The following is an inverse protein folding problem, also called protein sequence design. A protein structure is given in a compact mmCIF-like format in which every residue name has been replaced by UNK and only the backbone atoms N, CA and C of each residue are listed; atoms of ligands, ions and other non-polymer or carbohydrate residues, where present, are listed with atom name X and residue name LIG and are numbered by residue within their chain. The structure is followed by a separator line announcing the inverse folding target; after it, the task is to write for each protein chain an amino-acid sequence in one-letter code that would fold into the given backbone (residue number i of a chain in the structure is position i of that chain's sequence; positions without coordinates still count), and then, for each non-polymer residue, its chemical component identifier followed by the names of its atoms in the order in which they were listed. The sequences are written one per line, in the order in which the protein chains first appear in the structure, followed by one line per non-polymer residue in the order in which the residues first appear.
data_IF_243916675629
#
_entry.id   IF_243916675629
#
_cell.length_a   1.000
_cell.length_b   1.000
_cell.length_c   1.000
_cell.angle_alpha   90.00
_cell.angle_beta   90.00
_cell.angle_gamma   90.00
#
_symmetry.space_group_name_H-M   'P 1'
#
loop_
_entity.id
_entity.type
_entity.pdbx_description
1 polymer ?
#
# COMPACT_ATOMS: atom_id res chain seq x y z
N UNK A 1 34.20 -52.46 -3.98
CA UNK A 1 33.40 -53.62 -4.91
C UNK A 1 31.25 -52.86 -5.24
N UNK A 2 31.59 -52.44 -6.08
CA UNK A 2 30.73 -53.02 -7.18
C UNK A 2 29.22 -53.96 -6.51
N UNK A 3 28.20 -54.17 -7.11
CA UNK A 3 27.29 -53.37 -7.96
C UNK A 3 25.71 -53.34 -7.78
N UNK A 4 25.13 -52.39 -8.21
CA UNK A 4 23.73 -51.92 -8.64
C UNK A 4 23.31 -53.69 -9.06
N UNK A 5 22.43 -53.30 -8.87
CA UNK A 5 20.70 -53.66 -9.47
C UNK A 5 19.40 -53.83 -9.46
N UNK A 6 18.74 -52.92 -10.28
CA UNK A 6 16.96 -53.35 -10.86
C UNK A 6 16.41 -53.56 -9.71
N UNK A 7 15.22 -52.84 -9.89
CA UNK A 7 14.42 -52.49 -10.85
C UNK A 7 12.59 -52.98 -11.14
N UNK A 8 11.58 -52.46 -11.06
CA UNK A 8 10.76 -52.07 -11.96
C UNK A 8 10.22 -51.06 -12.32
N UNK A 9 9.82 -50.90 -13.85
CA UNK A 9 8.69 -50.06 -14.86
C UNK A 9 7.55 -50.26 -14.68
N UNK A 10 7.36 -49.59 -15.15
CA UNK A 10 5.94 -49.15 -16.30
C UNK A 10 5.22 -47.70 -16.29
N UNK A 11 4.56 -47.19 -16.59
CA UNK A 11 4.69 -47.09 -18.40
C UNK A 11 3.78 -45.59 -18.41
N UNK A 12 4.15 -44.44 -19.87
CA UNK A 12 3.16 -43.92 -20.44
C UNK A 12 3.20 -42.98 -20.23
N UNK A 13 3.70 -41.53 -21.36
CA UNK A 13 2.85 -41.58 -22.59
C UNK A 13 4.19 -40.83 -23.08
N UNK A 14 3.93 -40.48 -25.00
CA UNK A 14 4.73 -40.32 -25.73
C UNK A 14 4.39 -38.34 -26.37
N UNK A 15 5.52 -38.23 -27.36
CA UNK A 15 6.21 -36.54 -27.24
C UNK A 15 4.95 -36.03 -28.65
N UNK A 16 4.92 -34.65 -28.93
CA UNK A 16 5.13 -34.15 -30.28
C UNK A 16 6.43 -33.47 -30.40
N UNK A 17 7.11 -33.77 -31.47
CA UNK A 17 8.14 -33.02 -31.94
C UNK A 17 6.80 -31.66 -32.94
N UNK A 18 7.12 -30.64 -33.06
CA UNK A 18 6.90 -29.43 -34.06
C UNK A 18 8.34 -29.36 -34.58
N UNK A 19 8.35 -29.27 -36.31
CA UNK A 19 8.94 -28.78 -37.68
C UNK A 19 8.96 -27.32 -37.53
N UNK A 20 10.47 -26.90 -37.78
CA UNK A 20 10.85 -25.31 -38.47
C UNK A 20 10.21 -25.82 -39.94
N UNK A 21 9.50 -24.85 -40.58
CA UNK A 21 9.84 -24.62 -41.63
C UNK A 21 10.23 -22.49 -42.26
N UNK A 22 10.76 -22.55 -42.82
CA UNK A 22 11.14 -21.10 -43.62
C UNK A 22 10.27 -20.91 -44.96
N UNK A 23 10.19 -19.14 -44.82
CA UNK A 23 9.83 -19.01 -46.19
C UNK A 23 10.20 -17.09 -45.60
N UNK A 24 11.07 -16.70 -46.74
CA UNK A 24 11.23 -16.32 -47.88
C UNK A 24 11.10 -14.51 -48.13
N UNK A 25 11.91 -14.26 -48.05
CA UNK A 25 11.65 -12.38 -48.74
C UNK A 25 10.53 -11.83 -50.23
N UNK A 26 10.21 -11.18 -49.66
CA UNK A 26 9.89 -10.27 -50.76
C UNK A 26 9.98 -9.04 -50.84
N UNK A 27 9.93 -8.19 -52.07
CA UNK A 27 10.84 -6.98 -52.24
C UNK A 27 9.39 -5.83 -52.37
N UNK A 28 9.80 -4.41 -52.33
CA UNK A 28 9.56 -3.49 -52.97
C UNK A 28 7.89 -3.59 -52.66
N UNK A 29 7.58 -1.40 -52.97
CA UNK A 29 7.72 -0.46 -53.61
C UNK A 29 7.66 0.67 -52.55
N UNK A 30 7.75 1.88 -52.77
CA UNK A 30 7.96 2.93 -52.45
C UNK A 30 6.92 4.23 -53.33
N UNK A 31 6.16 4.76 -52.59
CA UNK A 31 5.74 5.89 -53.07
C UNK A 31 5.84 7.28 -51.77
N UNK A 32 6.31 8.01 -51.92
CA UNK A 32 6.47 9.34 -51.14
C UNK A 32 5.63 10.43 -52.30
N UNK A 33 5.08 11.28 -51.71
CA UNK A 33 5.09 12.76 -52.08
C UNK A 33 5.27 14.03 -51.13
N UNK A 34 6.38 14.41 -51.48
CA UNK A 34 6.78 16.07 -50.56
C UNK A 34 5.33 17.39 -51.31
N UNK A 35 5.67 18.17 -50.06
CA UNK A 35 5.33 19.52 -50.15
C UNK A 35 5.01 20.41 -51.43
N UNK A 36 3.84 21.26 -51.43
CA UNK A 36 4.78 22.67 -51.83
C UNK A 36 4.67 23.89 -50.76
N UNK A 37 5.63 24.90 -50.02
CA UNK A 37 5.43 25.82 -49.15
C UNK A 37 5.41 26.86 -50.06
N UNK A 38 4.69 28.19 -50.14
CA UNK A 38 4.54 29.13 -50.88
C UNK A 38 3.82 30.44 -49.71
N UNK A 39 5.07 31.38 -49.03
CA UNK A 39 5.41 32.35 -49.24
C UNK A 39 4.68 33.81 -49.77
N UNK A 40 4.93 34.94 -48.39
CA UNK A 40 4.17 36.19 -49.17
C UNK A 40 3.31 36.63 -47.89
N UNK A 41 4.32 37.20 -47.48
CA UNK A 41 4.91 38.78 -47.17
C UNK A 41 3.51 39.93 -47.10
N UNK A 42 3.76 40.84 -46.16
CA UNK A 42 3.56 42.54 -45.73
C UNK A 42 1.80 42.66 -46.13
N UNK A 43 1.46 42.90 -44.89
CA UNK A 43 0.90 44.68 -45.14
C UNK A 43 0.63 45.67 -43.26
N UNK A 44 0.95 46.60 -43.29
CA UNK A 44 0.49 47.10 -42.02
C UNK A 44 -1.00 48.12 -41.51
N UNK A 45 -1.07 47.67 -40.17
CA UNK A 45 -1.66 49.06 -39.69
C UNK A 45 -3.32 49.30 -39.73
N UNK A 46 -3.76 49.77 -38.72
CA UNK A 46 -4.65 50.83 -38.33
C UNK A 46 -5.05 50.65 -37.09
N UNK A 47 -4.60 51.41 -36.01
CA UNK A 47 -4.86 51.85 -34.88
C UNK A 47 -6.19 53.12 -35.08
N UNK A 48 -7.09 52.86 -34.30
CA UNK A 48 -7.96 54.42 -33.97
C UNK A 48 -8.56 53.87 -32.61
N UNK A 49 -7.91 55.62 -32.05
CA UNK A 49 -8.56 56.03 -30.63
C UNK A 49 -9.64 56.45 -30.15
N UNK A 50 -9.39 55.88 -29.03
CA UNK A 50 -10.51 57.06 -28.07
C UNK A 50 -11.77 56.23 -27.91
N UNK A 51 -12.25 56.28 -26.76
CA UNK A 51 -12.60 57.50 -25.46
C UNK A 51 -13.01 56.53 -24.11
N UNK A 52 -12.14 57.97 -23.31
CA UNK A 52 -12.03 57.56 -21.97
C UNK A 52 -13.90 57.60 -21.27
N UNK A 53 -13.94 56.93 -19.96
CA UNK A 53 -14.77 57.65 -19.15
C UNK A 53 -14.04 57.06 -17.71
N UNK A 54 -13.49 58.02 -16.96
CA UNK A 54 -12.35 58.09 -15.68
C UNK A 54 -13.94 58.29 -14.80
N UNK A 55 -14.47 57.91 -13.83
CA UNK A 55 -14.92 57.99 -12.15
C UNK A 55 -14.09 56.96 -11.39
N UNK A 56 -13.07 56.93 -10.88
CA UNK A 56 -13.05 58.05 -9.64
C UNK A 56 -12.87 57.06 -8.02
N UNK A 57 -12.26 57.20 -7.61
CA UNK A 57 -11.48 55.94 -6.55
C UNK A 57 -12.51 56.32 -5.66
N UNK A 58 -13.00 55.45 -3.99
CA UNK A 58 -12.80 55.49 -2.69
C UNK A 58 -12.51 54.78 -2.37
N UNK A 59 -11.41 55.16 -0.99
CA UNK A 59 -10.66 54.02 -0.36
C UNK A 59 -11.60 53.13 0.52
N UNK A 60 -11.14 51.97 0.67
CA UNK A 60 -11.41 50.73 1.86
C UNK A 60 -10.13 49.98 1.99
N UNK A 61 -8.56 50.57 2.21
CA UNK A 61 -7.81 50.12 2.93
C UNK A 61 -8.27 49.82 4.51
N UNK A 62 -8.86 48.85 5.00
CA UNK A 62 -9.27 48.41 6.39
C UNK A 62 -9.98 47.62 6.84
N UNK A 63 -10.54 46.48 5.71
CA UNK A 63 -11.22 45.24 5.88
C UNK A 63 -10.90 43.74 5.72
N UNK A 64 -9.28 43.94 4.96
CA UNK A 64 -8.67 42.53 4.63
C UNK A 64 -7.38 42.15 5.17
N UNK A 65 -6.53 43.13 6.00
CA UNK A 65 -5.46 42.66 6.44
C UNK A 65 -6.12 41.68 8.15
N UNK A 66 -7.71 42.00 8.80
CA UNK A 66 -7.66 41.77 9.84
C UNK A 66 -8.10 40.24 10.19
N UNK A 67 -8.66 40.06 8.63
CA UNK A 67 -9.34 38.39 8.35
C UNK A 67 -8.23 37.46 8.00
N UNK A 68 -7.15 38.25 7.11
CA UNK A 68 -6.33 37.15 7.15
C UNK A 68 -5.09 36.67 8.31
N UNK A 69 -5.65 37.48 9.26
CA UNK A 69 -4.61 37.57 10.45
C UNK A 69 -5.42 36.83 11.40
N UNK A 70 -6.37 36.74 11.34
CA UNK A 70 -7.58 35.57 12.24
C UNK A 70 -7.60 34.45 11.73
N UNK A 71 -7.47 33.88 10.38
CA UNK A 71 -7.45 32.73 9.91
C UNK A 71 -6.15 31.77 10.06
N UNK A 72 -5.18 32.60 10.15
CA UNK A 72 -3.67 32.29 10.29
C UNK A 72 -3.45 31.79 11.90
N UNK A 73 -4.13 32.25 12.77
CA UNK A 73 -4.26 31.92 14.32
C UNK A 73 -4.80 30.21 14.24
N UNK A 74 -5.82 29.60 13.61
CA UNK A 74 -6.22 28.48 13.92
C UNK A 74 -4.96 27.41 13.51
N UNK A 75 -4.47 28.01 12.41
CA UNK A 75 -3.73 27.11 11.64
C UNK A 75 -2.48 26.76 12.11
N UNK A 76 -1.80 28.29 12.68
CA UNK A 76 -0.48 28.16 13.30
C UNK A 76 -1.01 27.41 14.68
N UNK A 77 -2.13 27.60 15.67
CA UNK A 77 -2.75 26.50 16.67
C UNK A 77 -2.52 25.27 16.30
N UNK A 78 -3.05 24.87 15.10
CA UNK A 78 -2.78 23.28 15.04
C UNK A 78 -1.46 23.10 14.75
N UNK A 79 -1.06 23.53 13.59
CA UNK A 79 0.28 23.44 14.06
C UNK A 79 1.50 23.18 15.30
N UNK A 80 0.98 24.08 16.09
CA UNK A 80 1.29 23.97 17.64
C UNK A 80 1.19 23.03 18.19
N UNK A 81 0.28 22.40 18.05
CA UNK A 81 -0.61 21.52 18.62
C UNK A 81 -0.35 20.00 18.06
N UNK A 82 -0.02 20.43 16.68
CA UNK A 82 1.00 18.89 16.08
C UNK A 82 2.22 19.20 16.81
N UNK A 83 3.13 19.83 16.27
CA UNK A 83 4.70 20.35 17.39
C UNK A 83 4.56 19.41 18.81
N UNK A 84 3.16 19.60 19.03
CA UNK A 84 3.23 19.68 20.91
C UNK A 84 2.65 17.91 20.76
N UNK A 85 1.97 17.27 20.27
CA UNK A 85 1.84 15.83 19.86
C UNK A 85 2.74 15.26 19.59
N UNK A 86 4.08 15.57 18.98
CA UNK A 86 4.89 15.28 19.07
C UNK A 86 5.93 14.84 20.26
N UNK A 87 5.14 13.40 21.00
CA UNK A 87 5.56 12.83 22.20
C UNK A 87 7.26 13.35 22.17
N UNK A 88 8.10 13.84 22.45
CA UNK A 88 9.61 13.75 22.56
C UNK A 88 9.56 12.35 23.89
N UNK A 89 9.67 11.59 22.56
CA UNK A 89 9.79 9.80 23.24
C UNK A 89 11.45 9.97 24.13
N UNK A 90 11.60 9.49 25.01
CA UNK A 90 12.66 9.55 26.17
C UNK A 90 14.15 9.13 25.06
N UNK A 91 15.02 10.43 25.61
CA UNK A 91 16.23 9.72 24.89
C UNK A 91 16.79 8.28 25.09
N UNK A 92 16.73 8.14 23.62
CA UNK A 92 17.02 6.30 23.55
C UNK A 92 15.81 5.49 23.03
N UNK A 93 14.73 5.43 22.92
CA UNK A 93 13.58 5.35 22.36
C UNK A 93 13.93 5.40 20.44
N UNK A 94 13.07 4.25 19.91
CA UNK A 94 13.12 4.18 18.58
C UNK A 94 11.56 5.10 18.02
N UNK A 95 12.44 5.86 17.07
CA UNK A 95 11.20 6.76 16.45
C UNK A 95 11.30 6.57 14.94
N UNK A 96 9.45 6.44 14.42
CA UNK A 96 9.05 5.87 13.15
C UNK A 96 8.52 6.75 12.39
N UNK A 97 8.88 7.26 11.51
CA UNK A 97 8.25 8.26 10.62
C UNK A 97 7.76 7.00 9.35
N UNK A 98 6.48 6.68 9.19
CA UNK A 98 5.87 6.37 8.00
C UNK A 98 5.33 7.16 7.16
N UNK A 99 6.08 6.87 5.91
CA UNK A 99 5.81 7.21 4.49
C UNK A 99 4.65 6.54 3.85
N UNK A 100 3.67 7.00 3.63
CA UNK A 100 2.42 5.95 2.94
C UNK A 100 1.55 6.67 2.01
N UNK A 101 -0.02 6.10 1.60
CA UNK A 101 -0.94 6.26 0.95
C UNK A 101 -1.91 6.15 2.74
N UNK A 102 -2.76 6.42 3.01
CA UNK A 102 -3.55 6.00 3.40
C UNK A 102 -4.35 4.88 3.84
N UNK A 103 -5.16 4.87 1.92
CA UNK A 103 -6.36 3.62 1.38
C UNK A 103 -5.45 2.42 0.47
N UNK A 104 -3.87 2.73 1.02
CA UNK A 104 -3.04 1.59 0.61
C UNK A 104 -3.26 0.43 1.01
N UNK A 105 -3.11 -1.02 0.67
CA UNK A 105 -3.19 -2.23 1.55
C UNK A 105 -2.11 -2.49 2.24
N UNK A 106 -0.70 -1.67 1.73
CA UNK A 106 0.08 -2.04 2.02
C UNK A 106 0.69 -1.13 3.17
N UNK A 107 0.34 -0.38 3.08
CA UNK A 107 0.82 0.74 4.07
C UNK A 107 -0.32 0.27 5.50
N UNK A 108 -1.48 0.09 4.94
CA UNK A 108 -2.28 -0.44 6.20
C UNK A 108 -2.19 -1.80 7.14
N UNK A 109 -1.67 -2.64 6.47
CA UNK A 109 -0.73 -3.91 6.74
C UNK A 109 0.29 -2.93 7.88
N UNK A 110 0.50 -2.10 7.69
CA UNK A 110 2.23 -1.74 8.23
C UNK A 110 1.18 -0.91 9.93
N UNK A 111 0.47 -0.22 9.53
CA UNK A 111 -0.21 0.49 10.60
C UNK A 111 -0.82 -0.62 11.41
N UNK A 112 -1.67 -0.98 11.07
CA UNK A 112 -2.17 -2.58 11.31
C UNK A 112 -1.10 -3.21 12.77
N UNK A 113 -0.17 -3.21 12.00
CA UNK A 113 1.03 -4.10 12.87
C UNK A 113 1.75 -2.97 14.19
N UNK A 114 1.61 -1.71 13.77
CA UNK A 114 2.65 -1.12 14.97
C UNK A 114 1.06 -0.59 15.64
N UNK A 115 0.00 -0.14 15.19
CA UNK A 115 -1.17 0.02 16.23
C UNK A 115 -1.36 -0.79 17.12
N UNK A 116 -1.21 -2.15 16.72
CA UNK A 116 -1.52 -3.43 17.61
C UNK A 116 -0.50 -3.97 18.37
N UNK A 117 0.91 -3.11 18.17
CA UNK A 117 2.14 -3.47 19.14
C UNK A 117 2.47 -2.13 19.55
N UNK A 118 1.34 -1.31 20.07
CA UNK A 118 1.67 0.24 20.95
C UNK A 118 2.48 0.72 20.14
N UNK A 119 3.46 1.03 19.13
CA UNK A 119 4.88 1.23 18.51
C UNK A 119 4.25 2.67 18.03
N UNK A 120 4.51 3.52 18.66
CA UNK A 120 4.92 5.34 18.42
C UNK A 120 5.37 5.52 17.03
N UNK A 121 4.51 6.16 16.31
CA UNK A 121 5.14 6.44 15.03
C UNK A 121 4.71 7.62 14.22
N UNK A 122 5.28 8.18 13.59
CA UNK A 122 4.39 9.87 12.75
C UNK A 122 4.38 9.19 11.24
N UNK A 123 3.39 9.66 10.88
CA UNK A 123 2.67 9.84 9.79
C UNK A 123 2.86 10.77 8.32
N UNK A 124 3.50 10.14 7.62
CA UNK A 124 3.77 11.35 6.66
C UNK A 124 3.03 10.74 5.17
N UNK A 125 2.13 11.97 4.78
CA UNK A 125 0.81 11.24 4.03
C UNK A 125 1.52 11.63 2.40
N UNK A 126 1.96 10.84 1.67
CA UNK A 126 2.85 11.20 0.09
C UNK A 126 1.45 11.65 -0.72
N UNK A 127 1.80 12.13 -1.50
CA UNK A 127 0.75 12.83 -2.26
C UNK A 127 1.19 12.14 -3.33
N UNK A 128 0.37 11.27 -4.03
CA UNK A 128 0.33 9.91 -4.97
C UNK A 128 0.93 10.49 -6.16
N UNK A 129 0.47 11.58 -6.71
CA UNK A 129 0.99 12.52 -8.36
C UNK A 129 2.45 12.90 -7.75
N UNK A 130 2.07 13.89 -7.33
CA UNK A 130 3.85 14.53 -7.56
C UNK A 130 5.13 13.56 -6.38
N UNK A 131 4.49 13.06 -5.45
CA UNK A 131 5.22 12.37 -4.71
C UNK A 131 6.80 13.02 -4.33
N UNK A 132 6.96 13.98 -3.56
CA UNK A 132 7.61 14.90 -3.13
C UNK A 132 8.23 14.52 -2.13
N UNK A 133 7.43 14.12 -1.27
CA UNK A 133 7.49 13.61 0.37
C UNK A 133 8.56 12.35 0.25
N UNK A 134 8.68 11.67 -0.58
CA UNK A 134 9.29 10.53 -1.06
C UNK A 134 10.71 10.54 -1.91
N UNK A 135 10.94 11.66 -2.02
CA UNK A 135 12.45 12.02 -3.06
C UNK A 135 13.60 11.51 -2.63
N UNK A 136 13.86 11.52 -1.61
CA UNK A 136 14.84 11.47 -0.86
C UNK A 136 15.55 9.87 -0.91
N UNK A 137 14.26 9.10 -1.07
CA UNK A 137 14.94 7.40 -1.56
C UNK A 137 15.01 7.27 -2.67
N UNK A 138 15.65 6.24 -3.10
CA UNK A 138 15.58 5.72 -4.74
C UNK A 138 14.47 4.80 -4.62
N UNK A 139 14.13 4.00 -3.38
CA UNK A 139 12.36 3.56 -3.14
C UNK A 139 11.60 3.85 -3.92
N UNK A 140 10.98 4.01 -4.86
CA UNK A 140 9.65 4.74 -5.08
C UNK A 140 8.55 4.05 -5.19
N UNK A 141 8.37 3.08 -4.11
CA UNK A 141 6.89 2.46 -4.01
C UNK A 141 6.81 3.38 -2.46
N UNK A 142 5.38 2.88 -1.48
CA UNK A 142 5.04 3.15 -0.46
C UNK A 142 4.41 1.58 0.31
N UNK A 143 4.67 1.28 1.21
CA UNK A 143 5.10 2.09 2.25
C UNK A 143 6.54 2.45 2.42
N UNK A 144 7.61 2.81 3.18
CA UNK A 144 8.78 3.33 3.32
C UNK A 144 8.37 3.77 5.07
N UNK A 145 9.11 3.18 5.80
CA UNK A 145 9.46 3.78 7.53
C UNK A 145 10.64 3.99 7.56
N UNK A 146 11.09 5.16 8.14
CA UNK A 146 12.69 5.49 8.70
C UNK A 146 12.24 5.40 10.27
N UNK A 147 13.30 4.33 10.22
CA UNK A 147 13.47 4.40 11.96
C UNK A 147 14.95 4.59 12.52
N UNK A 148 14.44 5.52 13.30
CA UNK A 148 15.96 5.98 14.27
C UNK A 148 15.98 5.41 15.50
N UNK A 149 17.27 5.03 15.37
CA UNK A 149 17.60 4.11 16.80
C UNK A 149 18.98 4.15 16.93
N UNK A 150 19.40 5.62 16.60
CA UNK A 150 20.77 6.04 16.94
C UNK A 150 21.74 6.30 15.28
N UNK A 151 21.20 5.99 14.16
CA UNK A 151 21.22 6.29 12.93
C UNK A 151 19.94 5.72 12.38
N UNK A 152 19.92 6.96 11.60
CA UNK A 152 18.43 6.72 10.68
C UNK A 152 18.50 5.54 9.48
N UNK A 153 17.74 4.36 9.83
CA UNK A 153 17.99 3.31 9.13
C UNK A 153 16.50 3.79 7.86
N UNK A 154 16.52 3.48 6.82
CA UNK A 154 15.04 3.29 5.70
C UNK A 154 15.02 1.50 5.75
N UNK A 155 13.68 1.52 5.84
CA UNK A 155 13.26 0.16 5.74
C UNK A 155 12.57 0.10 4.52
N UNK A 156 12.22 -0.79 3.28
CA UNK A 156 11.32 -0.68 2.30
C UNK A 156 10.81 -1.87 2.36
N UNK A 157 9.26 -2.06 1.56
CA UNK A 157 8.30 -3.53 1.61
C UNK A 157 7.66 -3.35 2.42
N UNK A 158 6.63 -3.70 2.86
CA UNK A 158 5.49 -3.48 3.61
C UNK A 158 5.62 -4.67 4.38
N UNK A 159 6.07 -6.16 4.33
CA UNK A 159 5.99 -7.44 4.84
C UNK A 159 7.45 -7.64 5.34
N UNK A 160 8.70 -6.77 5.09
CA UNK A 160 10.24 -6.48 5.26
C UNK A 160 9.98 -5.83 6.09
N UNK A 161 9.32 -4.44 6.62
CA UNK A 161 8.61 -3.37 7.59
C UNK A 161 8.57 -3.83 8.50
N UNK A 162 7.02 -5.03 8.35
CA UNK A 162 6.97 -5.49 9.77
C UNK A 162 7.45 -7.12 10.09
N UNK A 163 8.42 -7.42 9.47
CA UNK A 163 9.35 -8.87 9.96
C UNK A 163 10.31 -8.17 10.49
N UNK A 164 10.97 -7.04 10.13
CA UNK A 164 12.29 -6.83 11.08
C UNK A 164 12.18 -6.05 12.44
N UNK A 165 10.77 -4.94 12.54
CA UNK A 165 10.24 -4.28 13.59
C UNK A 165 9.75 -5.31 14.49
N UNK A 166 9.39 -6.52 14.27
CA UNK A 166 8.77 -7.84 14.58
C UNK A 166 9.99 -8.01 15.82
N UNK A 167 10.76 -8.30 14.68
CA UNK A 167 12.18 -9.37 14.93
C UNK A 167 12.97 -8.19 16.56
N UNK A 168 12.74 -7.36 15.62
CA UNK A 168 13.31 -5.91 16.85
C UNK A 168 12.66 -6.14 18.10
N UNK A 169 11.10 -5.84 18.32
CA UNK A 169 10.43 -5.88 19.00
C UNK A 169 10.74 -7.37 20.27
N UNK A 170 10.88 -8.17 19.77
CA UNK A 170 11.11 -9.50 20.37
C UNK A 170 12.52 -10.04 20.79
N UNK A 171 13.70 -9.24 19.78
CA UNK A 171 15.03 -9.93 19.55
C UNK A 171 15.31 -9.13 20.54
N UNK A 172 15.35 -8.15 21.60
CA UNK A 172 16.63 -6.78 22.64
C UNK A 172 17.67 -6.81 22.52
N UNK A 173 18.40 -8.08 21.47
CA UNK A 173 19.62 -8.04 21.06
C UNK A 173 20.11 -7.73 19.88
N UNK A 174 19.73 -7.70 19.32
CA UNK A 174 20.31 -6.98 17.67
C UNK A 174 19.36 -5.77 17.58
N UNK A 175 20.41 -5.13 16.73
CA UNK A 175 20.73 -4.21 16.31
C UNK A 175 19.44 -3.96 14.96
N UNK A 176 18.91 -2.62 14.52
CA UNK A 176 17.64 -2.91 13.56
C UNK A 176 18.61 -3.00 12.00
N UNK A 177 19.95 -2.16 12.07
CA UNK A 177 20.77 -2.99 11.19
C UNK A 177 21.26 -3.89 11.09
N UNK A 178 21.96 -4.36 12.03
CA UNK A 178 21.95 -6.10 11.69
C UNK A 178 20.52 -6.62 11.50
N UNK A 179 19.59 -6.75 12.02
CA UNK A 179 18.30 -7.70 11.22
C UNK A 179 17.95 -7.33 10.09
N UNK A 180 17.93 -6.44 9.37
CA UNK A 180 18.00 -5.38 7.90
C UNK A 180 18.93 -6.29 7.16
N UNK A 181 20.18 -6.88 7.31
CA UNK A 181 21.31 -7.83 6.69
C UNK A 181 20.43 -8.96 6.25
N UNK A 182 19.60 -9.70 7.21
CA UNK A 182 19.16 -10.59 6.91
C UNK A 182 18.12 -10.56 5.78
N UNK A 183 17.55 -9.48 5.73
CA UNK A 183 16.50 -9.35 4.68
C UNK A 183 16.79 -8.38 2.92
N UNK A 184 17.94 -9.63 2.42
CA UNK A 184 18.69 -8.35 1.43
C UNK A 184 17.80 -8.12 0.20
N UNK A 185 17.95 -6.96 -0.60
CA UNK A 185 17.04 -6.71 -1.43
C UNK A 185 17.53 -7.45 -2.97
N UNK A 186 17.05 -8.58 -3.94
CA UNK A 186 17.10 -9.50 -4.78
C UNK A 186 16.62 -8.91 -5.72
N UNK A 187 17.49 -9.24 -6.59
CA UNK A 187 17.08 -8.61 -8.43
C UNK A 187 15.98 -9.89 -8.77
N UNK A 188 14.95 -9.86 -9.11
CA UNK A 188 13.75 -10.85 -9.99
C UNK A 188 13.57 -10.60 -10.83
N UNK A 189 13.77 -11.86 -11.83
CA UNK A 189 12.82 -10.78 -12.95
C UNK A 189 11.41 -11.56 -13.11
N UNK A 190 10.31 -10.26 -13.27
CA UNK A 190 8.68 -11.14 -12.98
C UNK A 190 8.59 -11.97 -14.21
N UNK A 191 7.27 -12.55 -14.17
CA UNK A 191 6.63 -13.34 -15.53
C UNK A 191 6.56 -12.88 -16.73
N UNK A 192 6.83 -11.35 -16.80
CA UNK A 192 6.90 -10.75 -17.88
C UNK A 192 8.30 -9.83 -18.37
N UNK A 193 9.70 -10.75 -17.96
CA UNK A 193 10.80 -10.38 -18.13
C UNK A 193 10.94 -9.04 -18.02
N UNK A 194 10.62 -8.38 -16.73
CA UNK A 194 10.59 -7.17 -16.34
C UNK A 194 11.86 -7.30 -14.74
N UNK A 195 12.71 -6.96 -14.57
CA UNK A 195 13.35 -6.71 -13.72
C UNK A 195 12.65 -6.36 -12.47
N UNK A 196 12.24 -6.49 -11.09
CA UNK A 196 11.86 -6.59 -9.95
C UNK A 196 12.48 -7.19 -8.82
N UNK A 197 12.55 -5.72 -8.19
CA UNK A 197 13.38 -5.93 -6.51
C UNK A 197 12.29 -6.75 -5.49
N UNK A 198 12.87 -8.01 -5.00
CA UNK A 198 12.02 -8.66 -4.07
C UNK A 198 13.15 -9.04 -2.69
N UNK A 199 12.61 -9.25 -1.74
CA UNK A 199 13.04 -8.84 -0.54
C UNK A 199 13.32 -10.60 0.02
N UNK A 200 14.53 -11.34 0.05
CA UNK A 200 14.69 -12.44 0.89
C UNK A 200 14.13 -12.08 1.95
N UNK A 201 13.79 -13.74 2.64
CA UNK A 201 13.50 -13.92 3.67
C UNK A 201 11.57 -12.62 4.20
N UNK A 202 11.43 -12.15 3.28
CA UNK A 202 10.26 -11.26 3.50
C UNK A 202 9.07 -11.58 4.69
N UNK A 203 8.65 -12.84 5.13
CA UNK A 203 7.90 -13.69 5.93
C UNK A 203 8.53 -14.12 6.97
N UNK A 204 9.64 -13.97 6.80
CA UNK A 204 10.51 -14.99 7.92
C UNK A 204 11.11 -14.43 9.19
N UNK A 205 10.58 -14.61 10.61
CA UNK A 205 11.37 -13.39 11.97
C UNK A 205 12.22 -14.15 12.30
N UNK A 206 13.69 -13.21 12.39
CA UNK A 206 14.99 -13.58 12.26
C UNK A 206 15.18 -13.85 13.82
N UNK A 207 14.74 -14.69 14.86
CA UNK A 207 14.17 -15.20 16.11
C UNK A 207 15.30 -16.43 16.51
N UNK A 208 16.04 -16.13 17.47
CA UNK A 208 16.52 -17.28 18.31
C UNK A 208 16.00 -18.42 18.66
N UNK A 209 16.02 -19.90 18.87
CA UNK A 209 15.35 -20.93 19.54
C UNK A 209 14.40 -20.69 20.25
N UNK A 210 14.92 -19.90 21.74
CA UNK A 210 13.89 -19.47 22.75
C UNK A 210 13.05 -18.22 22.44
N UNK A 211 13.26 -17.56 21.41
CA UNK A 211 12.61 -16.37 20.92
C UNK A 211 11.55 -16.81 20.17
N UNK A 212 11.69 -17.91 19.13
CA UNK A 212 10.93 -18.61 18.74
C UNK A 212 9.64 -19.29 19.58
N UNK A 213 10.20 -20.28 20.29
CA UNK A 213 9.32 -21.29 21.07
C UNK A 213 8.54 -20.10 21.55
N UNK A 214 9.16 -18.52 22.26
CA UNK A 214 7.68 -18.03 23.00
C UNK A 214 6.66 -16.97 21.96
N UNK A 215 7.26 -17.01 20.87
CA UNK A 215 6.44 -16.22 19.76
C UNK A 215 5.36 -17.37 19.06
N UNK A 216 6.28 -18.63 18.75
CA UNK A 216 5.52 -19.80 18.44
C UNK A 216 5.64 -20.92 19.03
N UNK A 217 4.76 -21.34 20.00
CA UNK A 217 5.02 -22.85 21.11
C UNK A 217 4.86 -23.59 20.15
N UNK A 218 3.90 -23.31 19.11
CA UNK A 218 4.21 -24.84 17.95
C UNK A 218 4.55 -24.74 16.53
N UNK A 219 5.53 -25.53 15.98
CA UNK A 219 6.32 -25.39 15.10
C UNK A 219 5.63 -24.66 13.58
N UNK A 220 4.40 -25.52 13.87
CA UNK A 220 3.53 -25.43 12.70
C UNK A 220 2.93 -24.08 12.29
N UNK A 221 2.33 -23.49 13.79
CA UNK A 221 2.49 -21.85 13.57
C UNK A 221 2.79 -20.86 12.92
N UNK A 222 4.65 -21.38 12.96
CA UNK A 222 5.51 -20.48 12.39
C UNK A 222 5.21 -20.30 10.55
N UNK A 223 4.92 -21.48 10.53
CA UNK A 223 4.79 -21.79 8.98
C UNK A 223 3.77 -21.53 8.50
N UNK A 224 2.03 -21.97 9.20
CA UNK A 224 1.06 -20.89 9.07
C UNK A 224 0.95 -19.84 8.49
N UNK A 225 1.61 -19.11 9.38
CA UNK A 225 1.75 -17.48 9.77
C UNK A 225 2.33 -17.45 8.51
N UNK A 226 3.41 -17.77 8.00
CA UNK A 226 4.14 -16.73 6.67
C UNK A 226 3.62 -17.33 5.31
N UNK A 227 2.43 -18.94 5.18
CA UNK A 227 1.97 -19.23 4.18
C UNK A 227 0.77 -17.71 3.94
N UNK A 228 0.25 -17.68 5.25
CA UNK A 228 -0.81 -16.89 5.19
C UNK A 228 -0.59 -15.53 4.25
N UNK A 229 0.47 -14.86 5.22
CA UNK A 229 0.98 -13.46 5.28
C UNK A 229 1.21 -13.27 3.72
N UNK A 230 1.62 -14.50 2.89
CA UNK A 230 2.35 -14.29 1.21
C UNK A 230 0.91 -14.50 0.78
N UNK A 231 0.18 -15.20 1.23
CA UNK A 231 -1.52 -15.52 0.30
C UNK A 231 -2.41 -13.55 0.66
N UNK A 232 -1.88 -12.84 1.94
CA UNK A 232 -2.39 -12.10 1.89
C UNK A 232 -1.74 -10.95 0.45
N UNK A 233 -0.49 -10.79 0.42
CA UNK A 233 -0.16 -10.35 -0.81
C UNK A 233 -0.13 -10.49 -2.15
N UNK A 234 0.31 -12.03 -2.24
CA UNK A 234 -0.42 -12.57 -3.28
C UNK A 234 -1.70 -12.52 -4.22
N UNK A 235 -1.89 -12.86 -3.18
CA UNK A 235 -3.53 -12.90 -3.80
C UNK A 235 -4.70 -12.38 -3.02
N UNK A 236 -4.86 -11.73 -1.69
CA UNK A 236 -5.68 -11.09 -1.40
C UNK A 236 -6.11 -9.47 -2.09
N UNK A 237 -4.74 -9.16 -2.17
CA UNK A 237 -4.58 -7.29 -2.12
C UNK A 237 -4.89 -7.59 -3.73
N UNK A 238 -5.03 -8.98 -4.49
CA UNK A 238 -5.87 -8.68 -5.55
C UNK A 238 -6.96 -8.24 -6.47
N UNK A 239 -7.85 -8.95 -5.05
CA UNK A 239 -9.12 -8.78 -4.91
C UNK A 239 -9.75 -7.21 -4.91
N UNK A 240 -9.31 -5.98 -4.65
CA UNK A 240 -8.79 -5.05 -3.86
C UNK A 240 -9.57 -4.29 -5.13
N UNK A 241 -9.00 -4.15 -5.76
CA UNK A 241 -9.01 -3.04 -6.99
C UNK A 241 -10.13 -3.36 -8.18
N UNK A 242 -10.51 -4.44 -8.22
CA UNK A 242 -11.18 -5.11 -9.29
C UNK A 242 -12.60 -4.74 -8.20
N UNK A 243 -12.83 -5.03 -6.87
CA UNK A 243 -13.94 -4.61 -6.31
C UNK A 243 -14.64 -3.32 -6.17
N UNK A 244 -13.31 -2.58 -5.20
CA UNK A 244 -13.68 -1.39 -5.66
C UNK A 244 -13.62 -0.75 -6.38
N UNK A 245 -13.29 -0.76 -7.72
CA UNK A 245 -13.69 -0.27 -9.18
C UNK A 245 -14.46 -0.54 -9.87
N UNK A 246 -15.46 -2.01 -9.61
CA UNK A 246 -15.95 -2.67 -10.27
C UNK A 246 -17.99 -2.16 -11.08
N UNK A 247 -17.95 -1.11 -10.57
CA UNK A 247 -18.93 -0.31 -11.03
C UNK A 247 -18.33 1.43 -11.60
N UNK A 248 -18.99 2.34 -12.37
CA UNK A 248 -18.30 3.56 -12.73
C UNK A 248 -18.65 4.18 -10.96
N UNK A 249 -20.28 4.02 -10.45
CA UNK A 249 -20.43 4.62 -9.25
C UNK A 249 -19.27 4.31 -7.94
N UNK A 250 -19.53 3.13 -7.84
CA UNK A 250 -17.96 2.26 -6.74
C UNK A 250 -16.62 2.71 -7.10
N UNK A 251 -16.10 3.25 -8.20
CA UNK A 251 -15.04 3.01 -8.74
C UNK A 251 -15.26 5.09 -8.09
N UNK A 252 -16.11 5.87 -8.40
CA UNK A 252 -16.20 7.40 -8.26
C UNK A 252 -16.12 7.36 -6.52
N UNK A 253 -17.06 6.56 -5.54
CA UNK A 253 -16.70 6.72 -4.24
C UNK A 253 -15.27 6.46 -3.54
N UNK A 254 -15.11 5.19 -4.58
CA UNK A 254 -13.79 4.65 -4.08
C UNK A 254 -12.57 6.28 -4.40
N UNK A 255 -12.79 6.75 -5.11
CA UNK A 255 -11.70 8.04 -5.72
C UNK A 255 -11.98 9.24 -4.83
N UNK A 256 -13.07 9.04 -4.23
CA UNK A 256 -13.58 10.33 -3.03
C UNK A 256 -12.90 9.83 -1.84
N UNK A 257 -13.26 8.58 -1.63
CA UNK A 257 -12.85 8.42 -0.28
C UNK A 257 -11.05 8.66 -0.24
N UNK A 258 -10.16 8.25 -1.73
CA UNK A 258 -8.74 8.29 -1.71
C UNK A 258 -8.57 9.87 -1.92
N UNK A 259 -8.89 10.55 -2.11
CA UNK A 259 -9.12 12.19 -2.39
C UNK A 259 -8.98 12.51 -1.17
N UNK A 260 -10.24 12.37 0.18
CA UNK A 260 -10.65 12.93 1.09
C UNK A 260 -9.53 12.24 2.06
N UNK A 261 -8.75 11.06 2.40
CA UNK A 261 -7.84 10.37 2.76
C UNK A 261 -6.45 11.11 2.70
N UNK A 262 -6.09 10.92 1.30
CA UNK A 262 -5.12 11.10 0.79
C UNK A 262 -4.25 12.94 1.07
N UNK A 263 -3.03 13.06 0.70
CA UNK A 263 -2.46 13.98 0.62
C UNK A 263 -2.96 14.66 -0.83
N UNK A 264 -3.86 15.60 -1.42
CA UNK A 264 -3.86 15.40 -2.50
C UNK A 264 -4.37 17.96 -2.44
N UNK A 265 -3.56 18.14 -3.58
CA UNK A 265 -3.93 20.03 -3.66
C UNK A 265 -5.46 19.65 -3.97
N UNK A 266 -6.00 21.37 -3.73
CA UNK A 266 -7.92 21.65 -4.22
C UNK A 266 -8.34 20.96 -5.48
N UNK A 267 -7.28 21.47 -6.41
CA UNK A 267 -7.35 21.35 -8.20
C UNK A 267 -7.09 20.28 -8.11
N UNK A 268 -6.27 19.55 -7.97
CA UNK A 268 -5.59 18.34 -8.12
C UNK A 268 -6.21 16.97 -7.76
N UNK A 269 -6.90 17.27 -6.82
CA UNK A 269 -8.07 16.32 -5.88
C UNK A 269 -9.35 15.96 -6.95
N UNK A 270 -10.21 17.26 -7.33
CA UNK A 270 -10.67 17.55 -8.34
C UNK A 270 -10.83 16.66 -9.40
N UNK A 271 -9.52 16.83 -9.91
CA UNK A 271 -9.15 15.88 -11.19
C UNK A 271 -9.07 14.64 -10.84
N UNK A 272 -8.19 14.23 -9.90
CA UNK A 272 -7.66 13.04 -9.58
C UNK A 272 -9.44 12.58 -9.59
N UNK A 273 -10.59 13.05 -8.69
CA UNK A 273 -11.59 12.26 -8.45
C UNK A 273 -11.88 11.48 -9.51
N UNK A 274 -12.62 12.63 -10.65
CA UNK A 274 -13.25 12.13 -11.89
C UNK A 274 -12.47 11.28 -13.02
N UNK A 275 -11.28 12.20 -13.26
CA UNK A 275 -10.45 11.00 -14.24
C UNK A 275 -9.79 9.81 -13.51
N UNK A 276 -9.64 9.61 -12.52
CA UNK A 276 -8.68 8.95 -11.46
C UNK A 276 -10.29 7.65 -11.38
N UNK A 277 -11.22 8.04 -10.91
CA UNK A 277 -12.22 7.13 -10.87
C UNK A 277 -12.54 6.45 -12.30
N UNK A 278 -12.43 6.61 -13.48
CA UNK A 278 -12.64 6.36 -15.21
C UNK A 278 -11.47 5.48 -15.27
N UNK A 279 -10.36 5.99 -14.79
CA UNK A 279 -9.05 5.09 -15.22
C UNK A 279 -8.86 3.86 -14.68
N UNK A 280 -9.62 4.09 -13.08
CA UNK A 280 -9.79 3.03 -12.51
C UNK A 280 -10.62 2.29 -12.39
N UNK A 281 -11.78 2.35 -13.09
CA UNK A 281 -12.72 1.56 -13.68
C UNK A 281 -12.18 0.61 -14.85
N UNK A 282 -11.59 0.97 -15.44
CA UNK A 282 -10.95 0.64 -16.86
C UNK A 282 -9.45 -0.31 -16.62
N UNK A 283 -8.69 0.08 -15.09
CA UNK A 283 -7.52 -0.51 -14.77
C UNK A 283 -8.16 -2.00 -13.86
N UNK A 284 -9.25 -1.40 -13.52
CA UNK A 284 -9.82 -2.43 -12.30
C UNK A 284 -10.28 -3.85 -13.65
N UNK A 285 -11.21 -3.49 -14.68
CA UNK A 285 -11.23 -4.64 -15.46
C UNK A 285 -10.44 -5.27 -16.13
N UNK A 286 -9.22 -4.62 -16.38
CA UNK A 286 -7.65 -5.40 -16.76
C UNK A 286 -7.16 -6.15 -15.31
N UNK A 287 -7.28 -5.44 -14.70
CA UNK A 287 -6.61 -6.60 -13.31
C UNK A 287 -7.68 -7.98 -13.05
N UNK A 288 -8.98 -8.14 -12.89
CA UNK A 288 -9.93 -8.75 -13.03
C UNK A 288 -9.41 -10.22 -14.20
N UNK A 289 -9.10 -9.33 -15.33
CA UNK A 289 -8.51 -10.59 -16.17
C UNK A 289 -7.32 -10.84 -16.57
N UNK A 290 -6.18 -9.88 -15.73
CA UNK A 290 -4.90 -10.36 -15.51
C UNK A 290 -4.76 -11.22 -14.49
N UNK A 291 -5.52 -10.98 -13.01
CA UNK A 291 -5.62 -11.79 -12.25
C UNK A 291 -6.31 -13.02 -12.48
N UNK A 292 -6.96 -13.53 -13.03
CA UNK A 292 -7.72 -14.82 -13.73
C UNK A 292 -9.02 -14.64 -12.56
N UNK A 293 -10.19 -13.35 -12.48
CA UNK A 293 -10.94 -13.44 -11.62
C UNK A 293 -12.11 -14.03 -12.27
N UNK A 294 -13.28 -14.23 -11.50
CA UNK A 294 -14.26 -14.55 -12.11
C UNK A 294 -15.68 -13.25 -12.36
N UNK A 295 -16.50 -13.89 -13.34
CA UNK A 295 -16.87 -12.37 -13.79
C UNK A 295 -17.86 -12.02 -12.61
N UNK A 296 -18.55 -12.09 -11.88
CA UNK A 296 -18.46 -11.40 -10.58
C UNK A 296 -17.39 -11.17 -9.54
N UNK A 297 -16.57 -10.28 -9.48
CA UNK A 297 -15.55 -10.28 -8.32
C UNK A 297 -15.83 -10.01 -6.92
N UNK A 298 -17.12 -10.38 -6.82
CA UNK A 298 -17.41 -10.33 -5.28
C UNK A 298 -17.87 -11.87 -4.83
N UNK A 299 -17.90 -12.77 -5.71
CA UNK A 299 -17.32 -14.39 -5.21
C UNK A 299 -16.12 -14.68 -4.41
N UNK A 300 -15.65 -14.08 -5.76
CA UNK A 300 -13.21 -14.25 -5.25
C UNK A 300 -13.08 -13.68 -4.09
N UNK A 301 -13.90 -12.34 -4.01
CA UNK A 301 -13.84 -11.36 -2.79
C UNK A 301 -14.49 -12.70 -1.60
N UNK A 302 -15.60 -13.38 -1.53
CA UNK A 302 -16.20 -14.42 -0.39
C UNK A 302 -15.58 -15.20 -0.44
N UNK A 303 -15.03 -15.58 -1.54
CA UNK A 303 -14.53 -17.38 -1.25
C UNK A 303 -13.16 -16.83 -0.85
N UNK A 304 -12.49 -15.59 -0.61
CA UNK A 304 -11.04 -15.64 -0.15
C UNK A 304 -11.51 -15.13 1.73
N UNK A 305 -12.35 -14.28 1.81
CA UNK A 305 -12.87 -13.97 2.74
C UNK A 305 -13.28 -15.25 3.99
N UNK A 306 -14.35 -16.55 3.33
CA UNK A 306 -14.48 -17.61 3.68
C UNK A 306 -13.40 -18.49 4.05
N UNK A 307 -12.51 -18.27 2.99
CA UNK A 307 -11.26 -19.04 2.91
C UNK A 307 -10.28 -18.78 3.96
N UNK A 308 -10.01 -18.12 4.40
CA UNK A 308 -9.38 -17.04 5.48
C UNK A 308 -10.11 -17.55 6.75
N UNK A 309 -11.43 -17.43 6.90
CA UNK A 309 -12.31 -18.04 8.36
C UNK A 309 -12.02 -19.09 8.67
N UNK A 310 -12.62 -20.06 7.33
CA UNK A 310 -12.03 -21.59 7.39
C UNK A 310 -10.61 -21.91 7.61
N UNK A 311 -9.63 -20.93 7.67
CA UNK A 311 -8.57 -21.15 7.82
C UNK A 311 -7.63 -20.81 9.16
N UNK A 312 -8.61 -19.66 10.13
CA UNK A 312 -8.47 -19.41 11.26
C UNK A 312 -9.29 -20.66 12.43
N UNK A 313 -10.27 -21.35 11.31
CA UNK A 313 -11.00 -22.44 12.46
C UNK A 313 -12.11 -22.20 13.52
N UNK A 314 -12.60 -22.63 14.24
CA UNK A 314 -13.69 -22.68 14.94
C UNK A 314 -12.71 -22.79 16.63
N UNK A 315 -12.03 -23.19 16.51
CA UNK A 315 -10.90 -23.38 17.75
C UNK A 315 -9.89 -22.12 18.27
N UNK A 316 -9.93 -21.37 18.20
CA UNK A 316 -9.16 -20.05 18.42
C UNK A 316 -9.78 -18.62 17.73
N UNK A 317 -9.73 -17.40 18.11
CA UNK A 317 -10.59 -16.56 17.89
C UNK A 317 -9.50 -15.93 17.28
N UNK A 318 -8.02 -15.82 16.47
CA UNK A 318 -7.41 -15.36 15.90
C UNK A 318 -6.46 -16.57 15.40
N UNK A 319 -5.63 -16.33 13.76
CA UNK A 319 -5.03 -17.37 13.33
C UNK A 319 -3.54 -17.60 14.31
N UNK A 320 -3.26 -16.85 14.83
CA UNK A 320 -2.70 -16.35 16.75
C UNK A 320 -2.82 -17.33 17.59
N UNK A 321 -4.27 -17.62 17.55
CA UNK A 321 -4.22 -18.31 18.69
C UNK A 321 -5.73 -17.52 19.47
N UNK A 322 -4.86 -17.61 20.80
CA UNK A 322 -5.32 -16.16 21.99
C UNK A 322 -5.29 -15.17 21.25
N UNK A 323 -4.77 -14.37 20.88
CA UNK A 323 -4.19 -12.90 19.97
C UNK A 323 -3.23 -13.18 18.95
N UNK A 324 -3.77 -12.35 18.32
CA UNK A 324 -3.71 -11.97 16.38
C UNK A 324 -1.72 -12.06 16.44
N UNK A 325 -1.80 -12.90 15.08
CA UNK A 325 -0.18 -12.95 14.94
C UNK A 325 0.35 -12.27 13.97
N UNK A 326 1.03 -12.04 12.95
CA UNK A 326 1.39 -11.19 11.58
C UNK A 326 0.18 -11.48 10.44
N UNK A 327 0.14 -12.79 10.47
CA UNK A 327 -1.09 -13.62 9.36
C UNK A 327 -2.64 -12.53 9.76
N UNK A 328 -2.68 -12.44 10.61
CA UNK A 328 -4.21 -11.52 11.54
C UNK A 328 -4.20 -10.39 10.89
N UNK A 329 -2.79 -9.67 11.19
CA UNK A 329 -2.37 -8.33 10.86
C UNK A 329 -2.22 -7.93 9.55
N UNK A 330 -1.87 -8.94 8.91
CA UNK A 330 -1.62 -8.54 7.49
C UNK A 330 -2.96 -8.86 6.65
N UNK A 331 -3.85 -9.75 6.93
CA UNK A 331 -4.98 -9.96 6.43
C UNK A 331 -6.61 -9.05 6.78
N UNK A 332 -6.45 -8.53 7.86
CA UNK A 332 -6.99 -7.36 8.55
C UNK A 332 -6.51 -6.15 7.77
N UNK A 333 -5.32 -5.77 7.64
CA UNK A 333 -4.57 -4.89 7.43
C UNK A 333 -5.26 -4.37 5.42
N UNK A 334 -5.03 -4.98 5.03
CA UNK A 334 -5.83 -5.41 3.16
C UNK A 334 -7.00 -5.25 3.29
N UNK A 335 -7.78 -5.88 3.73
CA UNK A 335 -9.25 -5.81 4.02
C UNK A 335 -9.81 -4.26 4.50
N UNK A 336 -9.03 -3.54 5.87
CA UNK A 336 -9.09 -2.51 6.14
C UNK A 336 -9.57 -1.05 5.30
N UNK A 337 -8.80 -1.73 3.97
CA UNK A 337 -8.86 -0.38 3.36
C UNK A 337 -10.00 0.08 2.04
N UNK A 338 -10.87 -1.06 1.86
CA UNK A 338 -12.22 -1.18 1.53
C UNK A 338 -13.58 -0.58 2.86
N UNK A 339 -13.13 -0.53 3.72
CA UNK A 339 -14.27 0.23 4.95
C UNK A 339 -14.56 2.11 4.58
N UNK A 340 -15.99 1.82 4.63
CA UNK A 340 -16.62 2.83 3.84
C UNK A 340 -17.43 2.55 2.55
N UNK A 341 -16.95 1.82 2.05
CA UNK A 341 -17.06 1.67 0.44
C UNK A 341 -17.95 0.04 0.39
N UNK A 342 -18.66 0.24 -0.61
CA UNK A 342 -19.45 -1.36 -0.64
C UNK A 342 -19.34 -2.53 -0.85
N UNK A 343 -18.13 -2.84 -0.95
CA UNK A 343 -17.35 -3.89 -0.98
C UNK A 343 -17.50 -4.40 0.41
N UNK A 344 -17.28 -3.57 1.04
CA UNK A 344 -16.78 -3.77 2.46
C UNK A 344 -18.20 -4.43 3.26
N UNK A 345 -19.15 -3.47 2.74
CA UNK A 345 -20.88 -4.08 3.33
C UNK A 345 -20.97 -5.24 2.38
N UNK A 346 -20.53 -5.74 1.61
CA UNK A 346 -21.09 -6.73 0.80
C UNK A 346 -20.26 -7.84 1.68
N UNK A 347 -18.56 -7.51 1.67
CA UNK A 347 -18.03 -8.81 2.62
C UNK A 347 -18.47 -9.25 3.31
N UNK A 348 -18.74 -8.12 4.61
CA UNK A 348 -19.28 -8.45 5.80
C UNK A 348 -20.54 -9.05 5.63
N UNK A 349 -21.65 -8.51 4.97
CA UNK A 349 -22.82 -9.15 5.01
C UNK A 349 -22.70 -10.69 4.22
N UNK A 350 -22.31 -11.04 3.12
CA UNK A 350 -22.59 -12.34 2.17
C UNK A 350 -21.06 -13.55 3.14
N UNK A 351 -20.29 -13.16 4.40
CA UNK A 351 -19.62 -13.83 4.22
C UNK A 351 -19.25 -13.94 5.98
N UNK A 352 -18.79 -15.25 6.58
CA UNK A 352 -18.65 -15.18 7.78
C UNK A 352 -17.44 -14.19 8.71
N UNK A 353 -16.69 -13.29 8.21
CA UNK A 353 -15.60 -13.10 8.58
C UNK A 353 -16.06 -12.33 9.40
N UNK A 354 -16.92 -11.17 9.79
CA UNK A 354 -17.60 -9.77 10.30
C UNK A 354 -17.05 -10.58 12.02
N UNK A 355 -17.39 -11.49 12.67
CA UNK A 355 -17.01 -11.98 13.81
C UNK A 355 -15.51 -12.10 14.30
N UNK A 356 -14.72 -12.60 13.36
CA UNK A 356 -13.06 -12.38 13.36
C UNK A 356 -12.52 -10.51 13.20
N UNK A 357 -13.24 -10.21 12.07
CA UNK A 357 -13.02 -9.03 11.58
C UNK A 357 -13.14 -7.73 13.13
N UNK A 358 -14.45 -7.86 13.59
CA UNK A 358 -14.58 -7.12 14.87
C UNK A 358 -13.91 -7.20 16.11
N UNK A 359 -13.22 -8.96 16.25
CA UNK A 359 -12.49 -9.48 17.25
C UNK A 359 -10.97 -8.57 16.66
N UNK A 360 -10.61 -8.39 15.61
CA UNK A 360 -9.17 -7.89 15.24
C UNK A 360 -9.17 -5.73 15.30
N UNK A 361 -10.07 -5.69 15.26
CA UNK A 361 -10.49 -4.12 15.68
C UNK A 361 -10.45 -3.89 16.80
N UNK A 362 -10.91 -4.44 17.60
CA UNK A 362 -11.26 -4.54 19.17
C UNK A 362 -9.84 -4.52 19.64
N UNK A 363 -9.07 -5.56 19.46
CA UNK A 363 -7.88 -5.94 19.97
C UNK A 363 -6.47 -4.72 19.38
N UNK A 364 -7.01 -4.49 18.15
CA UNK A 364 -6.12 -2.88 18.06
C UNK A 364 -6.30 -1.80 19.06
N UNK A 365 -7.64 -1.45 19.04
CA UNK A 365 -8.23 -0.34 19.86
C UNK A 365 -7.61 -0.39 21.48
N UNK A 366 -7.70 -1.69 21.68
CA UNK A 366 -7.25 -1.80 23.13
C UNK A 366 -6.09 -1.60 23.12
N UNK A 367 -5.24 -2.13 22.31
CA UNK A 367 -3.84 -2.07 21.99
C UNK A 367 -3.10 -0.55 22.39
N UNK A 368 -4.31 0.60 21.38
CA UNK A 368 -3.93 1.79 21.61
C UNK A 368 -4.05 2.18 22.97
N UNK A 369 -5.45 2.29 23.33
CA UNK A 369 -5.49 2.88 25.00
C UNK A 369 -4.58 2.31 25.80
N UNK A 370 -4.45 0.88 25.88
CA UNK A 370 -3.02 0.69 27.35
C UNK A 370 -1.70 1.42 26.70
N UNK A 371 -1.56 1.94 25.75
CA UNK A 371 -0.24 2.48 25.33
C UNK A 371 -0.16 3.85 25.80
N UNK A 372 -1.59 4.84 25.56
CA UNK A 372 -2.02 5.96 25.75
C UNK A 372 -2.02 6.12 27.32
N UNK A 373 -2.38 5.39 28.17
CA UNK A 373 -2.76 5.15 29.59
C UNK A 373 -0.99 5.24 30.25
N UNK A 374 -0.19 4.65 29.51
CA UNK A 374 0.76 4.23 29.82
C UNK A 374 1.94 5.40 29.54
N UNK A 375 1.84 6.42 29.06
CA UNK A 375 1.95 7.70 28.50
C UNK A 375 1.67 8.23 28.86
N UNK A 376 1.23 8.60 29.91
CA UNK A 376 0.22 9.62 30.87
C UNK A 376 1.44 9.91 32.27
N UNK A 377 2.10 10.76 32.53
CA UNK A 377 2.89 10.83 33.72
C UNK A 377 1.97 10.29 35.03
N UNK A 378 2.71 9.82 36.10
CA UNK A 378 1.41 9.33 37.11
C UNK A 378 1.51 10.70 37.84
N UNK A 379 0.11 10.98 38.10
CA UNK A 379 -0.70 12.42 38.83
C UNK A 379 0.46 12.07 40.06
#
# INVERSE_FOLDING_TARGET
MAAACRGWRCLGQLPWRLRAAGVGLLRAQSRGYCIPFGTGRYARARALKGRRVLVGAAFALGGTVGLFQTLQYPLKAQEHLAEQQAAKLPAGSLQLTLYQYKTCPFCSKVRAFLDYHGVPYEIVEVNPVMRKEIKFSSYRKVPILLANAGNTLQLNDSSVIISAIKTYLVSRKKSLDEIMSFYPPMKAVNERGKEVTEYGNKYWLMLDEMETQRVYPIKEARVEEMTWRKWADDWLVHLISPNVYRTPREALASFDYIVHEGNFGTVEGFFAKYVGAVAMFFIGKRLKSRHHLQDNVREDLYKAANDWVKAVGKHRPFMGGSQPNLADLAVYGVLRVMEGLEAYDDMMTHTNIQPWYLRMEKAIGEAEITNWQLLQPPY
#
